data_IF_386720804010
#
_entry.id   IF_386720804010
#
_cell.length_a   1.000
_cell.length_b   1.000
_cell.length_c   1.000
_cell.angle_alpha   90.00
_cell.angle_beta   90.00
_cell.angle_gamma   90.00
#
_symmetry.space_group_name_H-M   'P 1'
#
loop_
_entity.id
_entity.type
_entity.pdbx_description
1 polymer ?
#
# COMPACT_ATOMS: atom_id res chain seq x y z
N UNK A 1 3.83 -23.04 1.57
CA UNK A 1 3.27 -22.52 1.29
C UNK A 1 3.66 -20.97 2.08
N UNK A 2 4.18 -20.22 1.09
CA UNK A 2 4.95 -18.94 2.11
C UNK A 2 3.98 -18.04 1.89
N UNK A 3 3.76 -17.35 3.02
CA UNK A 3 2.60 -16.16 3.50
C UNK A 3 2.59 -15.51 1.91
N UNK A 4 1.67 -14.90 1.41
CA UNK A 4 2.00 -13.27 0.62
C UNK A 4 3.00 -12.34 1.39
N UNK A 5 3.07 -11.79 0.38
CA UNK A 5 3.88 -9.91 0.43
C UNK A 5 2.40 -9.24 0.74
N UNK A 6 2.37 -8.94 2.28
CA UNK A 6 1.18 -8.22 1.93
C UNK A 6 1.79 -6.57 1.79
N UNK A 7 0.99 -5.97 1.08
CA UNK A 7 1.49 -4.43 1.31
C UNK A 7 -0.20 -4.09 1.64
N UNK A 8 0.27 -2.88 2.38
CA UNK A 8 -0.83 -2.19 3.31
C UNK A 8 -0.65 -0.52 2.35
N UNK A 9 -2.09 0.24 2.24
CA UNK A 9 -2.08 1.27 1.72
C UNK A 9 -2.98 1.87 2.83
N UNK A 10 -2.78 2.89 3.49
CA UNK A 10 -3.21 3.56 4.45
C UNK A 10 -3.34 4.76 4.04
N UNK A 11 -4.85 5.69 3.40
CA UNK A 11 -5.44 6.87 3.33
C UNK A 11 -6.49 7.40 3.87
N UNK A 12 -6.73 8.73 3.57
CA UNK A 12 -8.01 9.09 4.37
C UNK A 12 -8.64 10.01 3.09
N UNK A 13 -10.35 10.47 3.26
CA UNK A 13 -10.81 10.60 2.33
C UNK A 13 -10.09 12.33 2.72
N UNK A 14 -9.88 12.73 1.20
CA UNK A 14 -9.44 14.08 1.44
C UNK A 14 -10.41 15.49 1.19
N UNK A 15 -10.63 16.39 2.14
CA UNK A 15 -11.42 17.16 1.33
C UNK A 15 -10.62 18.75 0.22
N UNK A 16 -11.26 18.73 -0.59
CA UNK A 16 -10.77 19.72 -1.24
C UNK A 16 -11.71 21.01 -1.78
N UNK A 17 -11.35 21.85 -3.00
CA UNK A 17 -12.39 22.72 -3.33
C UNK A 17 -13.23 22.25 -4.06
N UNK A 18 -12.76 21.30 -4.40
CA UNK A 18 -14.00 20.92 -5.76
C UNK A 18 -14.77 19.19 -5.04
N UNK A 19 -14.80 19.00 -3.58
CA UNK A 19 -15.42 17.96 -2.67
C UNK A 19 -14.39 17.14 -1.99
N UNK A 20 -15.09 16.01 -1.49
CA UNK A 20 -14.48 15.26 -0.93
C UNK A 20 -13.21 14.17 -2.18
N UNK A 21 -12.50 14.34 -2.59
CA UNK A 21 -11.56 13.32 -3.83
C UNK A 21 -11.01 11.86 -2.75
N UNK A 22 -11.28 11.28 -3.05
CA UNK A 22 -10.77 9.29 -2.96
C UNK A 22 -9.78 8.85 -3.68
N UNK A 23 -9.00 9.69 -4.08
CA UNK A 23 -7.50 9.82 -5.07
C UNK A 23 -6.57 8.77 -4.67
N UNK A 24 -6.56 8.01 -3.64
CA UNK A 24 -5.84 7.18 -2.92
C UNK A 24 -6.22 6.53 -2.95
N UNK A 25 -7.37 6.03 -2.91
CA UNK A 25 -8.02 4.90 -3.35
C UNK A 25 -8.17 4.15 -4.44
N UNK A 26 -8.48 5.03 -5.20
CA UNK A 26 -7.86 4.58 -6.69
C UNK A 26 -7.05 4.38 -7.22
N UNK A 27 -6.20 5.02 -6.42
CA UNK A 27 -4.55 4.83 -7.42
C UNK A 27 -4.14 3.63 -6.17
N UNK A 28 -4.52 3.41 -4.96
CA UNK A 28 -5.01 1.93 -4.61
C UNK A 28 -5.13 0.55 -4.93
N UNK A 29 -6.22 0.38 -5.83
CA UNK A 29 -6.89 -0.27 -6.32
C UNK A 29 -6.22 -0.44 -7.96
N UNK A 30 -6.07 1.01 -8.22
CA UNK A 30 -5.15 0.54 -9.81
C UNK A 30 -3.68 -0.22 -9.16
N UNK A 31 -3.53 -0.09 -8.47
CA UNK A 31 -2.05 -0.48 -7.91
C UNK A 31 -2.18 -1.99 -7.53
N UNK A 32 -3.30 -2.40 -6.62
CA UNK A 32 -3.86 -4.03 -6.49
C UNK A 32 -4.24 -4.90 -8.26
N UNK A 33 -4.51 -4.16 -8.92
CA UNK A 33 -4.77 -5.03 -9.93
C UNK A 33 -3.18 -4.98 -10.62
N UNK A 34 -3.03 -4.17 -11.08
CA UNK A 34 -1.21 -4.01 -11.53
C UNK A 34 -0.49 -4.92 -11.02
N UNK A 35 0.05 -5.20 -9.52
CA UNK A 35 0.49 -5.54 -8.55
C UNK A 35 0.04 -7.36 -8.77
N UNK A 36 -1.26 -7.43 -9.09
CA UNK A 36 -2.05 -8.83 -8.94
C UNK A 36 -1.33 -9.66 -9.76
N UNK A 37 -1.86 -8.47 -11.12
CA UNK A 37 -1.44 -9.15 -12.32
C UNK A 37 -0.01 -9.28 -12.81
N UNK A 38 0.88 -8.59 -12.12
CA UNK A 38 2.37 -9.22 -12.33
C UNK A 38 2.83 -9.97 -10.86
N UNK A 39 2.12 -10.62 -9.86
CA UNK A 39 2.92 -11.43 -9.09
C UNK A 39 1.70 -12.24 -8.72
N UNK A 40 0.68 -12.69 -8.95
CA UNK A 40 -0.49 -13.74 -8.96
C UNK A 40 -1.27 -13.34 -7.21
N UNK A 41 -0.59 -14.64 -6.70
CA UNK A 41 -1.81 -14.95 -5.57
C UNK A 41 0.03 -14.60 -4.39
N UNK A 42 1.21 -13.90 -4.54
CA UNK A 42 2.70 -14.18 -4.14
C UNK A 42 2.24 -12.25 -3.50
N UNK A 43 1.62 -11.70 -4.05
CA UNK A 43 1.34 -10.50 -3.07
C UNK A 43 -0.61 -10.31 -2.80
N UNK A 44 -0.47 -9.73 -1.64
CA UNK A 44 -1.88 -9.45 -1.25
C UNK A 44 -1.78 -7.57 -1.16
N UNK A 45 -2.84 -7.06 -2.06
CA UNK A 45 -2.42 -5.35 -1.42
C UNK A 45 -3.95 -5.05 -0.63
N UNK A 46 -3.94 -4.20 0.51
CA UNK A 46 -4.97 -4.31 0.97
C UNK A 46 -4.94 -2.38 1.24
N UNK A 47 -6.12 -1.85 0.95
CA UNK A 47 -6.25 -0.38 1.17
C UNK A 47 -6.83 -0.21 2.57
N UNK A 48 -6.37 0.78 3.64
CA UNK A 48 -7.64 1.03 5.02
C UNK A 48 -7.92 2.31 4.63
N UNK A 49 -8.68 2.89 4.84
CA UNK A 49 -9.14 4.68 5.48
C UNK A 49 -8.59 4.46 6.80
N UNK A 50 -8.31 5.51 7.27
CA UNK A 50 -7.43 6.22 8.50
C UNK A 50 -8.41 6.37 9.47
N UNK A 51 -9.96 5.94 8.95
CA UNK A 51 -10.77 5.71 10.15
C UNK A 51 -11.78 4.88 10.25
N UNK A 52 -11.49 3.91 9.19
CA UNK A 52 -11.76 2.44 9.29
C UNK A 52 -11.39 1.89 10.80
N UNK A 53 -11.94 1.01 11.41
CA UNK A 53 -12.28 0.50 12.87
C UNK A 53 -10.69 -0.92 12.66
N UNK A 54 -10.20 -1.35 11.48
CA UNK A 54 -9.77 -2.43 10.76
C UNK A 54 -8.37 -1.86 10.94
N UNK A 55 -8.10 -0.43 10.48
CA UNK A 55 -7.18 0.57 10.15
C UNK A 55 -5.92 -0.03 11.03
N UNK A 56 -4.79 -0.49 10.39
CA UNK A 56 -3.58 -1.00 11.31
C UNK A 56 -3.34 0.45 12.05
N UNK A 57 -1.99 -0.20 13.12
CA UNK A 57 -1.24 1.09 13.94
C UNK A 57 -0.19 1.44 13.46
N UNK A 58 -0.64 2.45 12.88
CA UNK A 58 0.50 3.29 11.97
C UNK A 58 1.69 3.91 12.99
N UNK A 59 2.85 3.95 12.54
CA UNK A 59 4.05 4.61 13.29
C UNK A 59 3.62 6.32 13.89
N UNK A 60 4.26 6.75 15.11
CA UNK A 60 4.09 8.06 15.47
C UNK A 60 4.87 9.39 14.17
N UNK A 61 3.91 10.40 13.68
CA UNK A 61 4.54 11.76 12.81
C UNK A 61 4.21 10.57 11.74
N UNK A 62 3.47 9.56 11.16
CA UNK A 62 3.02 8.95 9.57
C UNK A 62 2.63 10.22 8.96
N UNK A 63 2.50 10.18 7.69
CA UNK A 63 2.29 11.28 7.01
C UNK A 63 1.36 10.43 5.77
N UNK A 64 -0.44 10.93 5.50
CA UNK A 64 -0.70 10.14 4.30
C UNK A 64 -0.38 10.43 3.17
N UNK A 65 -0.16 9.35 2.13
CA UNK A 65 -0.60 8.35 2.28
C UNK A 65 0.57 7.63 3.00
N UNK A 66 -0.02 6.60 3.78
CA UNK A 66 1.29 5.72 4.19
C UNK A 66 0.79 4.50 3.76
N UNK A 67 2.50 3.84 2.63
CA UNK A 67 2.79 2.35 2.02
C UNK A 67 3.24 1.84 3.05
N UNK A 68 3.16 0.60 3.74
CA UNK A 68 3.70 -0.65 4.36
C UNK A 68 3.94 -1.91 3.45
N UNK A 69 5.07 -2.54 3.16
CA UNK A 69 5.25 -3.61 2.94
C UNK A 69 5.67 -4.86 4.34
N UNK A 70 4.83 -6.07 4.36
CA UNK A 70 5.54 -6.50 5.80
C UNK A 70 5.18 -5.90 6.93
N UNK A 71 4.28 -4.91 7.05
CA UNK A 71 4.26 -3.90 8.28
C UNK A 71 5.52 -3.05 8.22
N UNK A 72 6.31 -3.33 7.35
CA UNK A 72 7.62 -2.45 7.08
C UNK A 72 7.36 -0.54 6.61
N UNK A 73 7.67 0.25 7.23
CA UNK A 73 7.28 1.75 6.33
C UNK A 73 8.35 1.62 4.84
N UNK A 74 7.66 1.57 3.86
CA UNK A 74 8.15 1.72 2.36
C UNK A 74 7.84 3.41 2.07
N UNK A 75 6.85 3.83 2.39
CA UNK A 75 6.55 5.35 2.58
C UNK A 75 5.93 5.90 3.19
N UNK A 76 5.84 7.27 3.80
CA UNK A 76 5.14 7.72 4.65
C UNK A 76 5.11 9.36 4.26
N UNK A 77 3.70 10.03 3.57
CA UNK A 77 3.30 11.40 2.97
C UNK A 77 3.63 11.09 1.48
N UNK A 78 2.98 12.37 0.69
CA UNK A 78 3.42 12.46 -0.60
C UNK A 78 2.61 11.50 -1.65
N UNK A 79 3.13 10.43 -2.12
CA UNK A 79 2.49 10.00 -3.21
C UNK A 79 2.96 8.76 -3.60
N UNK A 80 1.75 7.59 -3.46
CA UNK A 80 1.99 6.36 -3.63
C UNK A 80 2.58 5.66 -4.53
N UNK A 81 3.77 5.19 -4.63
CA UNK A 81 4.67 5.00 -5.69
C UNK A 81 4.44 3.47 -6.36
N UNK A 82 3.42 3.06 -6.82
CA UNK A 82 3.33 1.70 -7.47
C UNK A 82 5.16 1.03 -8.56
N UNK A 83 6.23 1.79 -8.85
CA UNK A 83 7.30 1.49 -9.33
C UNK A 83 8.27 1.14 -7.95
N UNK A 84 8.14 1.80 -6.59
CA UNK A 84 8.81 1.69 -5.48
C UNK A 84 8.18 0.25 -5.02
N UNK A 85 7.12 0.11 -5.14
CA UNK A 85 6.38 -1.22 -4.40
C UNK A 85 6.57 -2.00 -4.70
N UNK A 86 6.83 -1.83 -6.22
CA UNK A 86 7.13 -3.24 -7.60
C UNK A 86 8.95 -3.40 -6.89
N UNK A 87 9.40 -2.46 -6.94
CA UNK A 87 10.64 -2.92 -6.75
C UNK A 87 11.04 -3.77 -5.27
N UNK A 88 10.30 -3.18 -4.20
CA UNK A 88 10.67 -3.70 -2.59
C UNK A 88 10.40 -5.14 -2.65
N UNK A 89 9.18 -5.28 -3.74
CA UNK A 89 8.42 -6.91 -3.66
C UNK A 89 9.68 -7.46 -4.40
N UNK A 90 10.02 -7.37 -5.64
CA UNK A 90 11.65 -7.96 -6.32
C UNK A 90 12.23 -8.51 -5.68
N UNK A 91 12.94 -7.44 -4.65
CA UNK A 91 13.72 -7.71 -4.18
C UNK A 91 13.73 -8.55 -2.50
N UNK A 92 12.22 -8.55 -2.03
CA UNK A 92 12.15 -9.52 -1.10
C UNK A 92 12.13 -10.95 -1.23
N UNK A 93 11.06 -10.89 -3.07
CA UNK A 93 11.23 -12.34 -3.79
C UNK A 93 12.46 -13.29 -3.79
N UNK A 94 13.08 -12.16 -4.39
CA UNK A 94 15.13 -12.35 -4.37
C UNK A 94 15.21 -13.20 -3.29
N UNK A 95 15.31 -12.65 -2.12
CA UNK A 95 15.77 -12.56 -0.90
C UNK A 95 15.16 -14.21 -0.33
N UNK A 96 13.96 -14.54 -0.53
CA UNK A 96 13.48 -15.82 -0.68
C UNK A 96 13.49 -16.95 -0.85
N UNK A 97 14.28 -16.65 -2.45
CA UNK A 97 14.86 -17.74 -3.37
C UNK A 97 15.78 -18.21 -3.07
N UNK A 98 16.90 -17.80 -2.70
CA UNK A 98 18.16 -17.58 -2.11
C UNK A 98 18.44 -18.30 -1.16
#
# INVERSE_FOLDING_TARGET
MSQPILVQIIGAPIACKEGVKDSWRDISKWAADHLKMRFGEAVEVHYFDLFDADCPPMPNEAQLPLVLINGEVLSSGGKISVPAIRRRIESIMEKQTA
#
